data_IF_556953936727
#
_entry.id   IF_556953936727
#
_cell.length_a   1.000
_cell.length_b   1.000
_cell.length_c   1.000
_cell.angle_alpha   90.00
_cell.angle_beta   90.00
_cell.angle_gamma   90.00
#
_symmetry.space_group_name_H-M   'P 1'
#
loop_
_entity.id
_entity.type
_entity.pdbx_description
1 polymer ?
#
# COMPACT_ATOMS: atom_id res chain seq x y z
N UNK A 1 14.57 37.09 -57.78
CA UNK A 1 14.57 35.70 -57.55
C UNK A 1 15.08 34.90 -56.12
N UNK A 2 14.19 34.60 -55.49
CA UNK A 2 14.56 33.62 -54.37
C UNK A 2 14.38 32.35 -54.69
N UNK A 3 14.85 31.55 -54.63
CA UNK A 3 14.27 30.04 -54.81
C UNK A 3 14.50 29.75 -53.65
N UNK A 4 12.99 28.83 -52.91
CA UNK A 4 12.70 28.30 -52.04
C UNK A 4 13.23 27.12 -52.22
N UNK A 5 13.78 26.74 -51.13
CA UNK A 5 14.61 25.36 -50.67
C UNK A 5 13.17 24.51 -49.95
N UNK A 6 12.80 23.72 -50.82
CA UNK A 6 11.52 22.37 -50.16
C UNK A 6 12.50 21.82 -49.12
N UNK A 7 12.68 21.43 -47.88
CA UNK A 7 13.25 20.73 -47.04
C UNK A 7 12.12 19.62 -47.09
N UNK A 8 12.90 18.39 -47.96
CA UNK A 8 11.58 17.15 -47.83
C UNK A 8 11.59 16.57 -46.33
N UNK A 9 10.36 16.40 -45.51
CA UNK A 9 9.97 15.78 -44.62
C UNK A 9 10.66 14.44 -44.00
N UNK A 10 11.70 13.76 -44.05
CA UNK A 10 12.21 12.11 -43.60
C UNK A 10 10.94 11.90 -42.84
N UNK A 11 10.18 10.55 -43.22
CA UNK A 11 9.76 9.97 -42.09
C UNK A 11 10.68 9.64 -40.67
N UNK A 12 10.29 10.15 -39.63
CA UNK A 12 10.76 9.72 -38.37
C UNK A 12 10.65 7.85 -37.89
N UNK A 13 10.63 7.05 -38.44
CA UNK A 13 10.37 5.06 -38.31
C UNK A 13 11.78 5.32 -37.17
N UNK A 14 11.06 5.66 -35.86
CA UNK A 14 11.90 5.09 -34.63
C UNK A 14 11.22 3.23 -34.36
N UNK A 15 12.05 2.36 -34.83
CA UNK A 15 11.27 1.53 -34.38
C UNK A 15 10.92 1.47 -32.69
N UNK A 16 9.65 1.61 -32.08
CA UNK A 16 9.82 1.61 -30.93
C UNK A 16 9.69 -0.24 -30.52
N UNK A 17 10.61 -0.50 -29.73
CA UNK A 17 11.18 -1.67 -29.43
C UNK A 17 10.23 -1.38 -28.23
N UNK A 18 9.13 -1.97 -28.47
CA UNK A 18 8.43 -2.78 -27.43
C UNK A 18 8.68 -4.09 -26.66
N UNK A 19 9.47 -4.08 -25.60
CA UNK A 19 10.12 -5.52 -25.23
C UNK A 19 8.86 -6.79 -25.08
N UNK A 20 9.61 -7.20 -25.65
CA UNK A 20 8.62 -8.49 -26.17
C UNK A 20 8.50 -9.41 -25.10
N UNK A 21 7.57 -9.42 -24.13
CA UNK A 21 7.65 -10.30 -23.25
C UNK A 21 7.30 -11.86 -23.52
N UNK A 22 7.76 -12.52 -23.07
CA UNK A 22 7.62 -14.09 -23.95
C UNK A 22 6.28 -14.50 -23.74
N UNK A 23 5.70 -14.76 -24.61
CA UNK A 23 4.56 -15.25 -25.17
C UNK A 23 3.88 -16.24 -24.16
N UNK A 24 4.90 -17.35 -23.88
CA UNK A 24 4.54 -18.20 -22.70
C UNK A 24 3.50 -17.83 -21.69
N UNK A 25 2.59 -19.20 -21.28
CA UNK A 25 1.37 -18.99 -20.55
C UNK A 25 2.45 -18.83 -18.86
N UNK A 26 1.53 -18.31 -18.22
CA UNK A 26 1.86 -18.51 -16.73
C UNK A 26 1.79 -19.38 -16.44
N UNK A 27 2.83 -20.77 -16.03
CA UNK A 27 2.60 -21.95 -15.23
C UNK A 27 2.02 -21.87 -14.13
N UNK A 28 1.52 -22.85 -13.39
CA UNK A 28 0.92 -22.84 -12.55
C UNK A 28 2.06 -23.07 -11.02
N UNK A 29 3.32 -23.23 -11.72
CA UNK A 29 4.23 -23.48 -10.22
C UNK A 29 4.72 -21.67 -10.05
N UNK A 30 5.15 -21.07 -11.47
CA UNK A 30 5.11 -19.98 -11.18
C UNK A 30 4.42 -18.82 -10.65
N UNK A 31 2.73 -19.18 -10.69
CA UNK A 31 1.52 -18.58 -10.42
C UNK A 31 1.53 -19.27 -8.37
N UNK A 32 2.20 -19.77 -8.02
CA UNK A 32 2.14 -20.66 -6.67
C UNK A 32 3.50 -20.07 -6.08
N UNK A 33 4.45 -20.15 -6.76
CA UNK A 33 5.71 -19.74 -6.36
C UNK A 33 5.70 -17.90 -5.60
N UNK A 34 4.84 -17.57 -7.16
CA UNK A 34 4.56 -16.07 -6.74
C UNK A 34 3.88 -15.79 -5.84
N UNK A 35 2.56 -16.48 -5.55
CA UNK A 35 1.50 -16.23 -4.52
C UNK A 35 2.24 -16.19 -3.36
N UNK A 36 3.17 -17.87 -3.01
CA UNK A 36 4.01 -17.75 -1.67
C UNK A 36 4.96 -16.54 -1.29
N UNK A 37 5.94 -16.12 -2.07
CA UNK A 37 6.29 -14.68 -2.31
C UNK A 37 5.19 -13.62 -1.50
N UNK A 38 4.33 -13.33 -1.64
CA UNK A 38 3.14 -12.34 -1.16
C UNK A 38 3.30 -12.30 -0.71
N UNK A 39 3.15 -13.49 -0.31
CA UNK A 39 2.66 -14.60 1.35
C UNK A 39 3.74 -13.77 2.75
N UNK A 40 5.15 -14.38 2.51
CA UNK A 40 6.34 -14.24 2.85
C UNK A 40 6.38 -12.71 3.03
N UNK A 41 6.66 -11.88 2.11
CA UNK A 41 6.57 -10.47 2.17
C UNK A 41 5.77 -9.39 2.59
N UNK A 42 4.33 -10.39 3.04
CA UNK A 42 3.44 -9.43 3.54
C UNK A 42 2.55 -9.21 2.98
N UNK A 43 0.89 -9.43 2.83
CA UNK A 43 -0.09 -9.00 1.97
C UNK A 43 -0.58 -7.42 2.23
N UNK A 44 -0.47 -6.78 3.35
CA UNK A 44 -0.97 -5.23 3.26
C UNK A 44 0.38 -4.57 3.12
N UNK A 45 -0.30 -3.54 2.34
CA UNK A 45 0.63 -2.22 1.77
C UNK A 45 1.78 -2.95 0.60
N UNK A 46 1.94 -4.27 0.25
CA UNK A 46 2.41 -4.79 -1.08
C UNK A 46 2.29 -4.15 -2.13
N UNK A 47 3.01 -4.15 -2.99
CA UNK A 47 3.23 -4.07 -4.26
C UNK A 47 4.12 -4.78 -5.10
N UNK A 48 4.31 -5.02 -6.59
CA UNK A 48 5.29 -6.07 -6.89
C UNK A 48 6.68 -5.53 -7.17
N UNK A 49 6.61 -4.49 -6.74
CA UNK A 49 8.33 -4.11 -6.49
C UNK A 49 8.51 -4.30 -4.72
N UNK A 50 7.89 -3.86 -4.02
CA UNK A 50 8.21 -4.74 -2.48
C UNK A 50 8.25 -6.34 -2.61
N UNK A 51 7.28 -6.86 -3.37
CA UNK A 51 7.37 -8.08 -3.64
C UNK A 51 8.58 -9.16 -3.95
N UNK A 52 8.99 -8.08 -5.18
CA UNK A 52 10.34 -8.47 -5.88
C UNK A 52 11.54 -8.76 -4.62
N UNK A 53 11.49 -7.15 -4.48
CA UNK A 53 12.75 -6.66 -3.50
C UNK A 53 12.59 -7.37 -1.81
N UNK A 54 11.37 -7.94 -1.30
CA UNK A 54 11.89 -8.67 -0.42
C UNK A 54 12.70 -9.70 -0.12
N UNK A 55 13.64 -10.04 0.72
CA UNK A 55 14.25 -10.80 1.66
C UNK A 55 13.94 -12.41 1.40
N UNK A 56 12.60 -12.45 1.82
CA UNK A 56 12.10 -13.51 1.42
C UNK A 56 11.78 -14.13 0.02
N UNK A 57 11.96 -13.05 -1.15
CA UNK A 57 11.76 -13.86 -2.27
C UNK A 57 12.60 -14.68 -2.97
N UNK A 58 13.67 -14.08 -3.19
CA UNK A 58 14.95 -15.06 -3.52
C UNK A 58 14.91 -16.52 -2.72
N UNK A 59 14.81 -16.97 -1.68
CA UNK A 59 14.27 -18.04 -0.99
C UNK A 59 13.52 -18.60 -2.04
N UNK A 60 12.59 -18.18 -2.15
CA UNK A 60 11.54 -18.86 -3.09
C UNK A 60 11.75 -19.85 -4.58
N UNK A 61 12.71 -18.49 -5.17
CA UNK A 61 13.19 -18.65 -6.78
C UNK A 61 14.90 -18.95 -6.70
N UNK A 62 15.21 -20.38 -5.87
CA UNK A 62 16.38 -20.99 -5.61
C UNK A 62 17.28 -19.41 -5.85
N UNK A 63 17.57 -18.22 -4.92
CA UNK A 63 18.14 -17.16 -4.82
C UNK A 63 18.61 -16.58 -6.45
N UNK A 64 17.34 -16.76 -6.91
CA UNK A 64 17.28 -15.85 -8.09
C UNK A 64 16.72 -15.00 -8.05
N UNK A 65 15.97 -13.93 -9.03
CA UNK A 65 14.81 -12.88 -9.49
C UNK A 65 13.85 -13.58 -10.11
N UNK A 66 12.18 -13.77 -9.52
CA UNK A 66 11.15 -14.47 -10.45
C UNK A 66 11.68 -14.48 -11.84
N UNK A 67 11.88 -13.46 -12.28
CA UNK A 67 11.96 -13.51 -13.73
C UNK A 67 12.79 -13.92 -14.60
N UNK A 68 14.13 -14.75 -13.65
CA UNK A 68 14.98 -15.50 -14.04
C UNK A 68 14.29 -16.89 -14.05
N UNK A 69 13.79 -17.56 -13.38
CA UNK A 69 13.00 -18.81 -13.46
C UNK A 69 11.51 -18.87 -13.72
N UNK A 70 11.07 -18.13 -13.80
CA UNK A 70 9.65 -18.14 -14.72
C UNK A 70 10.12 -16.97 -15.58
N UNK A 71 10.47 -16.49 -16.77
CA UNK A 71 9.79 -15.39 -17.49
C UNK A 71 8.91 -14.66 -17.70
N UNK A 72 7.73 -15.42 -18.01
CA UNK A 72 6.50 -15.03 -17.47
C UNK A 72 6.59 -13.81 -16.26
N UNK A 73 6.97 -13.96 -15.09
CA UNK A 73 6.82 -12.73 -14.16
C UNK A 73 7.65 -11.78 -14.34
N UNK A 74 8.35 -11.64 -15.63
CA UNK A 74 8.64 -10.08 -16.10
C UNK A 74 8.03 -9.19 -16.07
N UNK A 75 6.63 -10.21 -16.28
CA UNK A 75 4.98 -8.98 -17.17
C UNK A 75 4.95 -8.91 -15.67
N UNK A 76 5.09 -7.40 -15.52
CA UNK A 76 3.96 -6.14 -13.92
C UNK A 76 2.76 -6.32 -14.04
N UNK A 77 2.26 -6.59 -15.12
CA UNK A 77 0.87 -6.73 -14.80
C UNK A 77 0.44 -8.10 -14.35
N UNK A 78 0.80 -9.38 -15.21
CA UNK A 78 1.29 -10.56 -14.64
C UNK A 78 0.52 -10.39 -12.98
N UNK A 79 1.98 -9.82 -12.51
CA UNK A 79 2.46 -9.62 -11.29
C UNK A 79 1.24 -9.29 -10.19
N UNK A 80 0.56 -8.26 -11.10
CA UNK A 80 -0.21 -7.35 -9.99
C UNK A 80 -1.25 -7.78 -10.10
N UNK A 81 -1.76 -8.53 -11.52
CA UNK A 81 -3.04 -9.55 -11.02
C UNK A 81 -3.26 -10.62 -10.36
N UNK A 82 -2.18 -11.31 -10.26
CA UNK A 82 -1.23 -12.22 -8.85
C UNK A 82 -2.11 -11.32 -7.73
N UNK A 83 -1.27 -10.05 -7.07
CA UNK A 83 -1.27 -9.68 -6.24
C UNK A 83 -2.67 -8.99 -6.00
N UNK A 84 -3.42 -8.54 -6.95
CA UNK A 84 -4.21 -8.23 -6.31
C UNK A 84 -5.88 -9.18 -6.19
N UNK A 85 -5.59 -10.26 -6.50
CA UNK A 85 -6.21 -11.30 -6.43
C UNK A 85 -5.86 -11.98 -4.75
N UNK A 86 -4.49 -11.92 -4.35
CA UNK A 86 -4.48 -12.45 -3.22
C UNK A 86 -4.81 -10.99 -1.68
N UNK A 87 -4.65 -9.99 -2.22
CA UNK A 87 -5.02 -8.78 -1.38
C UNK A 87 -6.70 -9.14 -1.49
N UNK A 88 -7.24 -9.30 -2.49
CA UNK A 88 -8.92 -9.78 -2.11
C UNK A 88 -9.35 -10.54 -1.51
N UNK A 89 -8.35 -11.74 -1.55
CA UNK A 89 -8.88 -12.87 -0.89
C UNK A 89 -8.56 -12.46 0.63
N UNK A 90 -7.38 -11.42 1.11
CA UNK A 90 -7.23 -11.11 2.78
C UNK A 90 -7.84 -10.51 2.98
N UNK A 91 -8.08 -9.31 2.79
CA UNK A 91 -9.03 -8.31 2.71
C UNK A 91 -9.91 -7.91 1.71
N UNK A 92 -11.43 -8.92 1.80
CA UNK A 92 -12.60 -9.32 1.93
C UNK A 92 -13.23 -7.74 1.57
N UNK A 93 -13.21 -7.08 2.82
CA UNK A 93 -13.51 -5.19 2.87
C UNK A 93 -13.04 -4.73 2.21
N UNK A 94 -11.82 -4.41 1.46
CA UNK A 94 -10.77 -4.31 0.93
C UNK A 94 -10.30 -3.63 1.89
N UNK A 95 -8.99 -2.25 1.04
CA UNK A 95 -7.97 -2.00 2.47
C UNK A 95 -8.41 -0.57 2.43
N UNK A 96 -9.69 -0.09 2.27
CA UNK A 96 -10.39 1.48 2.94
C UNK A 96 -11.52 1.65 3.76
N UNK A 97 -12.32 2.44 4.26
CA UNK A 97 -13.11 2.66 4.90
C UNK A 97 -14.05 1.56 5.49
N UNK A 98 -14.18 0.82 4.71
CA UNK A 98 -15.30 -0.28 4.63
C UNK A 98 -14.44 -1.43 5.05
N UNK A 99 -13.50 -1.28 5.24
CA UNK A 99 -12.12 -2.22 5.45
C UNK A 99 -12.00 -2.27 7.28
N UNK A 100 -12.24 -1.02 7.43
CA UNK A 100 -11.71 -0.22 8.62
C UNK A 100 -13.08 -0.18 9.56
N UNK A 101 -13.96 -0.24 8.90
CA UNK A 101 -15.36 -0.62 10.03
C UNK A 101 -15.41 -2.27 10.02
N UNK A 102 -15.18 -3.09 9.19
CA UNK A 102 -14.73 -4.70 9.41
C UNK A 102 -14.01 -4.88 10.66
N UNK A 103 -12.82 -3.95 10.62
CA UNK A 103 -11.99 -4.08 11.38
C UNK A 103 -12.31 -3.98 13.10
N UNK A 104 -12.82 -2.44 12.99
CA UNK A 104 -13.35 -1.87 14.36
C UNK A 104 -14.40 -3.00 14.62
N UNK A 105 -15.37 -3.81 13.90
CA UNK A 105 -16.57 -5.04 14.66
C UNK A 105 -15.90 -6.38 14.80
N UNK A 106 -14.32 -6.40 14.75
CA UNK A 106 -13.45 -7.37 15.01
C UNK A 106 -12.80 -7.04 16.52
N UNK A 107 -12.32 -5.59 16.57
CA UNK A 107 -11.81 -5.05 17.56
C UNK A 107 -12.63 -4.89 18.53
N UNK A 108 -13.70 -5.17 18.81
CA UNK A 108 -14.64 -4.53 19.76
C UNK A 108 -15.11 -6.23 20.21
N UNK A 109 -14.66 -6.65 19.59
CA UNK A 109 -14.89 -8.31 20.18
C UNK A 109 -13.54 -8.81 21.33
N UNK A 110 -12.35 -7.74 21.25
CA UNK A 110 -11.36 -7.81 22.45
C UNK A 110 -11.56 -7.50 23.45
N UNK A 111 -10.91 -7.74 24.61
CA UNK A 111 -11.05 -6.31 25.92
C UNK A 111 -10.14 -5.05 25.31
N UNK A 112 -11.14 -4.71 25.89
CA UNK A 112 -10.55 -2.38 25.98
C UNK A 112 -9.13 -2.38 26.03
N UNK A 113 -8.49 -3.23 26.52
CA UNK A 113 -6.97 -2.74 26.41
C UNK A 113 -6.06 -2.75 25.77
N UNK A 114 -6.98 -3.92 24.71
CA UNK A 114 -6.48 -4.74 23.67
C UNK A 114 -6.90 -3.59 22.04
N UNK A 115 -7.51 -2.94 22.05
CA UNK A 115 -8.10 -2.46 21.43
C UNK A 115 -7.10 -1.34 20.85
N UNK A 116 -7.75 -1.53 19.06
CA UNK A 116 -7.03 -0.37 18.49
C UNK A 116 -7.86 0.83 17.71
N UNK A 117 -8.43 0.01 17.21
CA UNK A 117 -9.78 0.95 17.02
C UNK A 117 -10.75 1.38 17.70
N UNK A 118 -10.74 2.62 17.96
CA UNK A 118 -11.65 3.16 19.12
C UNK A 118 -13.29 3.60 18.69
N UNK A 119 -13.09 4.00 17.73
CA UNK A 119 -14.25 5.08 17.06
C UNK A 119 -14.00 5.00 15.44
N UNK A 120 -15.27 4.88 15.30
CA UNK A 120 -15.24 4.89 13.53
C UNK A 120 -17.02 5.25 13.53
N UNK A 121 -16.78 6.46 12.66
CA UNK A 121 -17.79 6.97 12.33
C UNK A 121 -17.98 8.36 11.06
N UNK A 122 -19.43 8.13 10.49
CA UNK A 122 -19.30 8.50 9.33
C UNK A 122 -20.81 10.32 9.63
N UNK A 123 -20.31 11.64 9.64
CA UNK A 123 -21.08 12.49 9.55
C UNK A 123 -21.35 13.17 8.52
N UNK A 124 -22.17 14.31 8.40
CA UNK A 124 -22.70 15.17 7.21
C UNK A 124 -21.45 16.37 6.75
N UNK A 125 -20.56 16.25 6.12
CA UNK A 125 -20.00 17.84 6.01
C UNK A 125 -21.22 19.04 5.73
N UNK A 126 -20.67 19.93 6.41
CA UNK A 126 -20.93 21.25 6.68
C UNK A 126 -21.35 22.11 5.66
N UNK A 127 -20.38 21.80 4.89
CA UNK A 127 -20.62 22.60 3.21
C UNK A 127 -21.48 21.96 2.36
N UNK A 128 -22.16 20.33 2.51
CA UNK A 128 -22.97 19.79 1.93
C UNK A 128 -21.92 18.88 1.09
N UNK A 129 -20.98 18.86 1.05
CA UNK A 129 -20.24 18.11 -0.12
C UNK A 129 -19.90 16.06 0.74
N UNK A 130 -20.92 15.86 0.90
CA UNK A 130 -21.16 14.54 1.29
C UNK A 130 -20.83 14.26 2.76
N UNK A 131 -20.13 12.81 2.86
CA UNK A 131 -19.98 12.40 4.32
C UNK A 131 -18.33 12.91 4.32
N UNK A 132 -18.21 13.10 5.58
CA UNK A 132 -16.60 12.65 6.79
C UNK A 132 -16.87 11.62 7.06
N UNK A 133 -15.57 10.70 7.49
CA UNK A 133 -15.59 9.63 7.37
C UNK A 133 -14.14 10.13 8.59
N UNK A 134 -14.61 9.76 9.99
CA UNK A 134 -13.87 9.39 11.18
C UNK A 134 -13.43 8.62 11.76
N UNK A 135 -12.23 8.60 11.90
CA UNK A 135 -11.37 7.17 12.18
C UNK A 135 -10.73 7.37 12.93
N UNK A 136 -10.74 7.10 14.82
CA UNK A 136 -9.99 7.27 16.04
C UNK A 136 -9.52 6.02 15.89
N UNK A 137 -8.20 6.15 15.88
CA UNK A 137 -6.83 4.26 16.60
C UNK A 137 -6.10 5.38 17.34
N UNK A 138 -5.90 4.21 18.19
CA UNK A 138 -4.49 4.46 19.25
C UNK A 138 -4.51 2.99 20.28
N UNK A 139 -3.47 3.12 20.64
CA UNK A 139 -3.25 1.90 21.69
C UNK A 139 -3.52 2.27 22.96
N UNK A 140 -4.55 1.43 23.43
CA UNK A 140 -4.85 1.72 24.69
C UNK A 140 -3.78 1.85 25.93
N UNK A 141 -2.78 1.09 26.02
CA UNK A 141 -1.88 1.71 26.99
C UNK A 141 -0.70 2.45 26.98
N UNK A 142 -0.79 3.57 25.76
CA UNK A 142 -0.36 4.54 25.29
C UNK A 142 -1.12 5.76 26.12
N UNK A 143 -2.44 5.41 25.75
CA UNK A 143 -3.45 6.51 25.29
C UNK A 143 -3.36 6.77 27.51
N UNK A 144 -3.48 6.15 28.02
CA UNK A 144 -3.24 6.57 29.69
C UNK A 144 -2.10 7.69 29.91
N UNK A 145 -0.77 7.56 29.62
CA UNK A 145 0.28 7.88 29.22
C UNK A 145 -0.33 9.94 28.89
N UNK A 146 -0.90 10.12 27.88
CA UNK A 146 -1.51 11.17 27.95
C UNK A 146 -1.80 12.19 29.05
N UNK A 147 -2.59 11.83 29.84
CA UNK A 147 -2.68 12.70 30.68
C UNK A 147 -1.04 13.03 31.66
N UNK A 148 -0.36 12.39 31.74
CA UNK A 148 0.81 12.42 32.30
C UNK A 148 1.93 13.15 31.25
N UNK A 149 2.13 13.68 29.94
CA UNK A 149 2.41 13.81 29.21
C UNK A 149 2.74 14.57 29.54
N UNK A 150 4.22 15.77 29.34
CA UNK A 150 4.31 16.81 29.74
C UNK A 150 4.20 17.98 28.61
N UNK A 151 3.67 17.43 27.72
CA UNK A 151 3.00 18.05 25.90
C UNK A 151 3.06 16.53 25.05
N UNK A 152 1.72 17.71 24.40
CA UNK A 152 1.60 16.60 23.23
C UNK A 152 2.13 17.04 21.60
N UNK A 153 2.29 16.79 21.03
CA UNK A 153 2.32 17.42 19.36
C UNK A 153 1.08 17.06 18.35
N UNK A 154 0.65 17.35 17.09
CA UNK A 154 -0.02 16.59 16.54
C UNK A 154 0.15 17.64 15.03
N UNK A 155 0.96 16.21 14.43
CA UNK A 155 1.19 16.68 13.19
C UNK A 155 0.07 16.97 12.22
N UNK A 156 -0.51 17.92 12.01
CA UNK A 156 -1.08 18.60 11.31
C UNK A 156 -0.96 18.81 9.77
N UNK A 157 0.66 18.75 9.49
CA UNK A 157 0.84 18.40 8.23
C UNK A 157 0.14 18.18 6.89
N UNK A 158 -0.83 19.54 6.53
CA UNK A 158 -1.45 18.79 5.08
C UNK A 158 -0.59 18.21 4.25
N UNK A 159 0.43 16.47 4.44
CA UNK A 159 0.54 16.65 3.23
C UNK A 159 -1.28 16.19 1.78
N UNK A 160 -0.78 17.15 0.85
CA UNK A 160 -1.44 16.96 -0.62
C UNK A 160 -1.22 15.69 -0.95
N UNK A 161 -2.29 14.77 0.14
CA UNK A 161 -1.72 13.18 -0.25
C UNK A 161 -2.90 12.66 -1.45
N UNK A 162 -2.30 12.35 -2.21
CA UNK A 162 -2.82 10.94 -3.54
C UNK A 162 -4.12 9.60 -2.96
N UNK A 163 -4.43 10.47 -1.66
CA UNK A 163 -5.65 9.30 -0.78
C UNK A 163 -6.41 10.03 -0.75
N UNK A 164 -7.41 9.20 0.17
CA UNK A 164 -9.10 9.20 0.44
C UNK A 164 -9.44 9.98 1.45
N UNK A 165 -8.21 9.88 2.98
CA UNK A 165 -8.43 10.11 4.31
C UNK A 165 -7.50 11.30 4.25
N UNK A 166 -7.38 12.19 5.18
CA UNK A 166 -6.45 12.65 5.72
C UNK A 166 -5.84 11.98 7.26
N UNK A 167 -4.69 12.25 7.48
CA UNK A 167 -4.05 11.02 8.95
C UNK A 167 -3.58 12.60 9.71
N UNK A 168 -3.96 12.11 11.08
CA UNK A 168 -3.40 13.21 11.92
C UNK A 168 -2.69 12.07 12.84
N UNK A 169 -1.60 12.12 13.14
CA UNK A 169 -0.97 11.65 14.28
C UNK A 169 -0.01 12.07 15.49
N UNK A 170 -0.68 11.99 16.55
CA UNK A 170 -0.47 12.67 17.55
C UNK A 170 0.65 12.09 18.56
N UNK A 171 1.56 12.86 19.05
CA UNK A 171 2.76 12.65 19.49
C UNK A 171 2.77 12.42 21.07
N UNK A 172 2.73 11.74 21.96
CA UNK A 172 2.92 12.65 23.19
C UNK A 172 4.54 12.68 24.22
N UNK A 173 4.86 13.67 24.44
CA UNK A 173 6.02 13.84 25.07
C UNK A 173 5.82 13.57 26.73
N UNK A 174 5.90 11.81 27.00
CA UNK A 174 6.25 11.57 28.35
C UNK A 174 7.56 11.66 29.25
N UNK A 175 7.69 12.04 30.45
CA UNK A 175 9.53 12.61 30.49
C UNK A 175 9.84 10.42 31.18
N UNK A 176 8.63 9.79 31.45
CA UNK A 176 9.35 8.87 32.14
C UNK A 176 9.44 7.49 30.94
N UNK A 177 8.82 7.67 29.82
CA UNK A 177 9.04 6.82 28.99
C UNK A 177 10.07 7.73 27.98
N UNK A 178 10.39 9.15 27.85
CA UNK A 178 11.33 9.34 26.90
C UNK A 178 12.69 9.14 28.06
N UNK A 179 13.26 8.35 27.94
CA UNK A 179 14.77 8.78 28.24
C UNK A 179 15.45 9.07 27.66
N UNK A 180 15.98 10.34 27.34
CA UNK A 180 17.00 11.31 26.92
C UNK A 180 18.24 10.90 28.00
N UNK A 181 18.52 9.39 28.15
CA UNK A 181 20.09 9.70 28.54
C UNK A 181 21.26 10.61 28.20
#
# INVERSE_FOLDING_TARGET
MLASQFIPCQPFYSPYNHPSFPSAKLTYQGKAAYQEAIRRAGIIGATVHKVDNAVSTPAIFNNESPQAVFPTLGNRCIKNDILMREKKRHCPNGVGFLGVVAAHMEDMKKNPEDRYIHYVQTELSSDGNGNIEVVVMMNAKLVQELHSARASLYDNTYKKVLRAHNEWEAVIWNDKLNCRK
#
